data_IF_403314747480
#
_entry.id   IF_403314747480
#
_cell.length_a   1.000
_cell.length_b   1.000
_cell.length_c   1.000
_cell.angle_alpha   90.00
_cell.angle_beta   90.00
_cell.angle_gamma   90.00
#
_symmetry.space_group_name_H-M   'P 1'
#
loop_
_entity.id
_entity.type
_entity.pdbx_description
1 polymer ?
#
# COMPACT_ATOMS: atom_id res chain seq x y z
N UNK A 1 -3.13 8.45 -14.12
CA UNK A 1 -3.12 7.37 -13.72
C UNK A 1 -2.78 7.40 -11.94
N UNK A 2 -3.93 7.26 -11.16
CA UNK A 2 -3.54 6.58 -9.88
C UNK A 2 -3.13 5.51 -9.25
N UNK A 3 -1.57 5.12 -9.63
CA UNK A 3 -1.38 4.20 -8.93
C UNK A 3 -1.86 3.58 -7.51
N UNK A 4 -3.18 3.05 -7.64
CA UNK A 4 -3.54 2.15 -6.31
C UNK A 4 -2.63 1.70 -5.00
N UNK A 5 -2.40 2.65 -4.23
CA UNK A 5 -1.48 1.30 -3.14
C UNK A 5 -0.44 2.23 -3.17
N UNK A 6 0.04 3.43 -4.14
CA UNK A 6 1.10 3.95 -3.49
C UNK A 6 0.84 5.34 -3.60
N UNK A 7 1.26 5.94 -2.82
CA UNK A 7 1.24 7.86 -2.86
C UNK A 7 2.56 8.48 -2.49
N UNK A 8 2.80 9.25 -3.24
CA UNK A 8 4.19 10.46 -2.89
C UNK A 8 3.47 10.46 -1.83
N UNK A 9 4.73 10.98 -1.01
CA UNK A 9 5.08 12.22 -0.06
C UNK A 9 5.82 12.81 0.11
N UNK A 10 5.42 14.08 0.05
CA UNK A 10 6.30 15.52 -0.65
C UNK A 10 5.92 16.59 0.99
N UNK A 11 6.54 16.11 2.25
CA UNK A 11 6.40 17.10 3.37
C UNK A 11 7.59 18.05 3.20
N UNK A 12 7.72 19.38 2.64
CA UNK A 12 8.79 19.93 2.72
C UNK A 12 9.32 20.87 3.43
N UNK A 13 8.23 20.92 4.87
CA UNK A 13 8.97 21.36 5.97
C UNK A 13 9.55 19.98 6.99
N UNK A 14 9.46 19.18 6.95
CA UNK A 14 10.29 18.13 7.85
C UNK A 14 11.15 17.90 7.26
N UNK A 15 11.48 18.42 5.34
CA UNK A 15 12.51 17.68 4.64
C UNK A 15 11.94 15.92 4.34
N UNK A 16 10.73 15.37 4.60
CA UNK A 16 10.52 13.98 4.42
C UNK A 16 9.72 14.22 2.92
N UNK A 17 10.63 12.89 2.18
CA UNK A 17 10.52 13.05 1.11
C UNK A 17 10.45 11.57 0.52
N UNK A 18 9.51 10.64 -0.01
CA UNK A 18 9.67 9.30 0.04
C UNK A 18 8.13 9.08 -0.41
N UNK A 19 7.91 7.63 -0.71
CA UNK A 19 6.63 6.50 -1.01
C UNK A 19 5.99 6.06 -0.26
N UNK A 20 4.66 5.66 -0.31
CA UNK A 20 3.96 5.32 1.05
C UNK A 20 3.64 4.59 0.45
N UNK A 21 3.33 3.05 0.50
CA UNK A 21 2.30 2.00 -0.04
C UNK A 21 1.28 1.44 1.12
N UNK A 22 -0.04 1.35 0.82
CA UNK A 22 -1.32 1.07 1.48
C UNK A 22 -1.85 -0.11 0.73
N UNK A 23 -1.85 -1.58 0.77
CA UNK A 23 -2.23 -2.57 0.59
C UNK A 23 -2.98 -3.27 1.33
N UNK A 24 -4.20 -4.28 0.48
CA UNK A 24 -4.62 -5.21 1.25
C UNK A 24 -5.74 -4.91 2.12
N UNK A 25 -6.82 -3.31 1.72
CA UNK A 25 -7.27 -3.23 2.54
C UNK A 25 -8.34 -4.17 3.24
N UNK A 26 -9.10 -4.38 4.19
CA UNK A 26 -9.75 -5.04 4.64
C UNK A 26 -11.04 -4.28 5.52
N UNK A 27 -12.01 -4.62 5.46
CA UNK A 27 -13.30 -4.39 6.49
C UNK A 27 -12.76 -5.45 8.15
N UNK A 28 -12.65 -4.02 9.07
CA UNK A 28 -12.88 -4.62 10.47
C UNK A 28 -14.17 -4.99 10.87
N UNK A 29 -14.37 -5.31 12.11
CA UNK A 29 -15.24 -5.90 12.73
C UNK A 29 -16.33 -4.53 13.05
N UNK A 30 -15.83 -3.60 13.03
CA UNK A 30 -16.36 -1.86 13.75
C UNK A 30 -16.94 -1.49 12.44
N UNK A 31 -17.00 -2.14 11.17
CA UNK A 31 -17.17 -1.70 9.44
C UNK A 31 -16.11 -0.97 8.86
N UNK A 32 -15.06 -0.53 9.59
CA UNK A 32 -14.05 0.78 8.92
C UNK A 32 -13.25 -0.21 8.47
N UNK A 33 -12.69 0.50 7.39
CA UNK A 33 -11.27 -0.15 6.41
C UNK A 33 -10.35 0.13 7.14
N UNK A 34 -9.17 -0.60 7.07
CA UNK A 34 -7.69 -0.88 7.36
C UNK A 34 -6.70 -1.09 6.19
N UNK A 35 -5.53 -0.26 5.88
CA UNK A 35 -4.67 -1.43 4.83
C UNK A 35 -4.04 -2.69 5.47
N UNK A 36 -3.97 -3.74 5.42
CA UNK A 36 -3.43 -4.85 5.96
C UNK A 36 -1.59 -4.82 5.46
N UNK A 37 -1.72 -3.63 4.77
CA UNK A 37 -0.07 -4.00 4.41
C UNK A 37 0.39 -2.20 4.12
N UNK A 38 0.86 -1.83 5.16
CA UNK A 38 1.39 -0.04 5.04
C UNK A 38 3.09 -0.15 4.90
N UNK A 39 3.95 0.74 4.29
CA UNK A 39 5.40 0.98 4.82
C UNK A 39 5.76 2.24 3.48
N UNK A 40 6.52 2.97 4.25
CA UNK A 40 7.04 4.12 4.03
C UNK A 40 8.63 3.86 2.97
N UNK A 41 9.11 5.06 1.97
CA UNK A 41 10.21 4.29 1.23
C UNK A 41 10.68 5.50 1.00
N UNK A 42 11.50 6.16 1.92
CA UNK A 42 11.98 7.79 1.85
C UNK A 42 13.14 7.43 1.02
N UNK A 43 13.14 8.59 -0.05
CA UNK A 43 14.22 9.10 -0.65
C UNK A 43 15.58 8.59 -0.62
N UNK A 44 15.78 9.75 0.79
CA UNK A 44 16.98 9.88 1.40
C UNK A 44 18.00 8.05 1.67
N UNK A 45 17.15 7.28 2.17
CA UNK A 45 17.43 5.96 2.17
C UNK A 45 17.16 5.14 1.47
N UNK A 46 16.45 5.10 0.28
CA UNK A 46 16.78 4.30 -1.05
C UNK A 46 17.52 5.05 -2.50
N UNK A 47 18.27 6.00 -1.98
CA UNK A 47 19.10 6.58 -3.07
C UNK A 47 18.31 7.19 -4.34
N UNK A 48 17.49 8.16 -3.58
CA UNK A 48 16.50 8.95 -4.65
C UNK A 48 15.16 8.98 -5.06
N UNK A 49 14.15 9.49 -5.55
CA UNK A 49 12.78 9.28 -5.92
C UNK A 49 12.55 7.99 -6.35
N UNK A 50 13.61 8.04 -7.71
CA UNK A 50 13.46 6.67 -8.74
C UNK A 50 13.67 5.15 -8.15
N UNK A 51 14.72 5.65 -7.09
CA UNK A 51 14.92 4.01 -6.50
C UNK A 51 14.18 3.54 -5.09
N UNK A 52 13.46 4.60 -4.47
CA UNK A 52 12.25 4.42 -3.85
C UNK A 52 10.86 4.41 -4.45
N UNK A 53 10.68 4.46 -5.36
CA UNK A 53 9.86 4.18 -6.12
C UNK A 53 9.70 3.14 -6.37
N UNK A 54 11.17 2.22 -7.40
CA UNK A 54 10.98 0.95 -7.37
C UNK A 54 10.93 0.13 -5.82
N UNK A 55 11.30 0.61 -4.94
CA UNK A 55 11.51 -0.09 -3.99
C UNK A 55 9.91 -0.56 -3.50
N UNK A 56 9.15 0.38 -3.47
CA UNK A 56 7.64 0.85 -3.42
C UNK A 56 6.95 -0.59 -4.03
N UNK A 57 7.09 -0.21 -5.36
CA UNK A 57 6.53 -1.19 -6.51
C UNK A 57 6.82 -2.59 -6.01
N UNK A 58 8.46 -2.85 -5.74
CA UNK A 58 8.47 -4.67 -5.88
C UNK A 58 7.85 -4.87 -4.03
N UNK A 59 8.17 -4.24 -3.46
CA UNK A 59 6.84 -4.28 -1.95
C UNK A 59 5.38 -4.41 -2.48
N UNK A 60 5.26 -3.69 -3.00
CA UNK A 60 3.38 -3.56 -3.53
C UNK A 60 3.27 -5.19 -4.36
N UNK A 61 3.74 -5.36 -5.46
CA UNK A 61 3.89 -6.54 -5.69
C UNK A 61 4.08 -7.79 -4.80
N UNK A 62 4.98 -7.61 -4.55
CA UNK A 62 4.95 -8.69 -3.21
C UNK A 62 4.12 -9.00 -2.37
N UNK A 63 3.45 -7.81 -2.00
CA UNK A 63 2.22 -8.44 -0.85
C UNK A 63 1.05 -8.44 -1.11
N UNK A 64 1.19 -8.44 -2.50
CA UNK A 64 -0.48 -7.99 -3.91
C UNK A 64 -0.13 -9.64 -4.13
N UNK A 65 0.50 -9.91 -4.73
CA UNK A 65 1.13 -11.66 -5.00
C UNK A 65 0.85 -12.79 -3.67
N UNK A 66 0.72 -12.11 -3.10
CA UNK A 66 0.91 -13.10 -1.00
C UNK A 66 -1.02 -12.62 -1.16
N UNK A 67 -1.62 -11.61 -1.33
CA UNK A 67 -3.23 -11.96 -1.44
C UNK A 67 -4.22 -12.26 -2.31
N UNK A 68 -3.57 -12.28 -3.11
CA UNK A 68 -4.73 -12.80 -4.47
C UNK A 68 -5.10 -14.68 -4.16
N UNK A 69 -4.51 -15.55 -2.88
CA UNK A 69 -5.40 -16.63 -2.33
C UNK A 69 -6.30 -16.13 -1.20
N UNK A 70 -7.07 -15.00 -1.62
CA UNK A 70 -8.37 -14.61 -0.02
C UNK A 70 -9.46 -14.98 -1.02
N UNK A 71 -10.00 -16.01 -0.80
CA UNK A 71 -11.51 -16.86 -1.32
C UNK A 71 -12.65 -15.34 -1.07
N UNK A 72 -12.94 -14.85 -2.23
CA UNK A 72 -13.99 -14.14 -1.89
C UNK A 72 -14.99 -14.60 -0.54
N UNK A 73 -15.58 -13.99 0.39
CA UNK A 73 -16.88 -14.08 1.02
C UNK A 73 -17.83 -14.48 0.24
N UNK A 74 -18.14 -15.50 -0.02
CA UNK A 74 -19.37 -15.71 -0.72
C UNK A 74 -20.78 -15.33 0.00
N UNK A 75 -21.06 -14.17 -0.79
CA UNK A 75 -22.39 -13.38 0.14
C UNK A 75 -22.99 -14.63 0.39
N UNK A 76 -23.72 -15.18 1.27
CA UNK A 76 -24.85 -15.84 1.47
C UNK A 76 -25.82 -15.28 0.93
N UNK A 77 -26.40 -15.34 -0.27
CA UNK A 77 -28.25 -14.79 0.03
C UNK A 77 -28.98 -15.35 0.99
N UNK A 78 -29.36 -14.76 1.93
CA UNK A 78 -30.84 -15.42 2.51
C UNK A 78 -32.00 -15.00 1.98
N UNK A 79 -32.11 -16.87 1.57
CA UNK A 79 -33.63 -16.30 0.68
C UNK A 79 -34.92 -16.25 1.85
#
# INVERSE_FOLDING_TARGET
MRRRGISRIDQPSTRTHGWFVRAGFYQRADGSYAPRYQKFFGDASHGGKRRALRAAQEYLAKVQGRGTKRKRPTLRRAA
#
